data_IF_758001233551
#
_entry.id   IF_758001233551
#
_cell.length_a   1.000
_cell.length_b   1.000
_cell.length_c   1.000
_cell.angle_alpha   90.00
_cell.angle_beta   90.00
_cell.angle_gamma   90.00
#
_symmetry.space_group_name_H-M   'P 1'
#
loop_
_entity.id
_entity.type
_entity.pdbx_description
1 polymer ?
#
# COMPACT_ATOMS: atom_id res chain seq x y z
N UNK A 1 -21.77 2.92 -3.54
CA UNK A 1 -20.92 4.07 -2.26
C UNK A 1 -19.83 4.50 -3.16
N UNK A 2 -20.57 5.97 -3.53
CA UNK A 2 -20.33 6.65 -4.70
C UNK A 2 -18.85 7.88 -3.89
N UNK A 3 -17.58 6.92 -4.94
CA UNK A 3 -16.23 8.35 -4.17
C UNK A 3 -16.37 9.06 -5.77
N UNK A 4 -17.41 10.69 -5.01
CA UNK A 4 -16.95 11.48 -6.02
C UNK A 4 -15.63 12.66 -5.36
N UNK A 5 -14.90 12.67 -6.49
CA UNK A 5 -14.19 14.21 -6.51
C UNK A 5 -12.41 12.99 -6.25
N UNK A 6 -11.91 12.51 -7.08
CA UNK A 6 -10.90 13.02 -7.73
C UNK A 6 -10.45 12.74 -9.37
N UNK A 7 -9.27 13.55 -9.85
CA UNK A 7 -8.94 13.58 -11.09
C UNK A 7 -8.51 12.25 -11.84
N UNK A 8 -9.23 10.89 -12.15
CA UNK A 8 -7.92 10.19 -12.35
C UNK A 8 -8.05 10.09 -13.67
N UNK A 9 -7.45 10.32 -14.44
CA UNK A 9 -7.16 9.77 -15.95
C UNK A 9 -7.07 8.75 -16.52
N UNK A 10 -8.27 8.18 -15.99
CA UNK A 10 -8.16 6.45 -16.78
C UNK A 10 -9.07 6.97 -18.68
N UNK A 11 -8.58 6.58 -18.94
CA UNK A 11 -9.03 6.55 -21.08
C UNK A 11 -10.41 5.95 -20.94
N UNK A 12 -11.10 7.01 -20.93
CA UNK A 12 -12.23 6.61 -21.33
C UNK A 12 -12.18 5.28 -22.89
N UNK A 13 -12.14 4.38 -22.74
CA UNK A 13 -12.44 3.57 -23.62
C UNK A 13 -14.04 3.37 -23.74
N UNK A 14 -15.18 3.38 -24.48
CA UNK A 14 -16.42 3.20 -25.03
C UNK A 14 -16.41 2.04 -25.06
N UNK A 15 -17.20 1.31 -24.62
CA UNK A 15 -17.41 0.11 -24.90
C UNK A 15 -16.52 -1.56 -24.68
N UNK A 16 -15.52 -1.16 -24.03
CA UNK A 16 -14.92 -2.17 -23.61
C UNK A 16 -14.93 -2.83 -22.29
N UNK A 17 -15.46 -3.99 -22.20
CA UNK A 17 -15.89 -4.45 -21.21
C UNK A 17 -14.47 -5.68 -20.75
N UNK A 18 -13.88 -5.37 -19.60
CA UNK A 18 -12.24 -6.02 -19.29
C UNK A 18 -12.89 -6.82 -18.08
N UNK A 19 -12.59 -8.39 -17.81
CA UNK A 19 -12.46 -9.46 -17.05
C UNK A 19 -11.46 -9.05 -15.86
N UNK A 20 -12.24 -9.56 -14.97
CA UNK A 20 -11.14 -8.71 -13.85
C UNK A 20 -9.85 -9.44 -13.99
N UNK A 21 -9.55 -10.63 -14.46
CA UNK A 21 -7.91 -10.82 -14.44
C UNK A 21 -7.53 -9.94 -15.04
N UNK A 22 -8.21 -9.53 -16.41
CA UNK A 22 -7.17 -8.58 -17.76
C UNK A 22 -7.06 -7.65 -16.69
N UNK A 23 -7.94 -6.94 -16.47
CA UNK A 23 -7.91 -6.02 -15.17
C UNK A 23 -6.85 -5.93 -14.31
N UNK A 24 -7.01 -6.95 -13.96
CA UNK A 24 -5.42 -7.18 -12.79
C UNK A 24 -4.33 -7.33 -13.54
N UNK A 25 -3.92 -8.00 -14.57
CA UNK A 25 -2.95 -8.06 -15.38
C UNK A 25 -2.40 -6.48 -15.60
N UNK A 26 -3.13 -5.74 -16.18
CA UNK A 26 -2.99 -4.55 -16.78
C UNK A 26 -2.99 -3.25 -15.75
N UNK A 27 -3.28 -3.62 -14.43
CA UNK A 27 -2.94 -3.02 -13.09
C UNK A 27 -1.29 -3.14 -12.38
N UNK A 28 -1.43 -4.56 -12.59
CA UNK A 28 0.04 -5.15 -11.81
C UNK A 28 1.18 -5.10 -13.02
N UNK A 29 1.12 -5.41 -14.00
CA UNK A 29 2.06 -5.76 -14.95
C UNK A 29 3.16 -4.80 -14.90
N UNK A 30 3.00 -3.09 -15.24
CA UNK A 30 3.94 -1.94 -14.73
C UNK A 30 4.80 -1.85 -13.83
N UNK A 31 3.86 -2.27 -12.53
CA UNK A 31 5.09 -2.41 -11.30
C UNK A 31 5.67 -3.56 -10.88
N UNK A 32 4.96 -4.88 -12.08
CA UNK A 32 5.97 -6.37 -11.24
C UNK A 32 7.26 -5.84 -12.33
N UNK A 33 7.02 -5.56 -13.54
CA UNK A 33 8.19 -5.66 -14.86
C UNK A 33 8.71 -4.90 -14.10
N UNK A 34 8.17 -3.01 -13.96
CA UNK A 34 9.65 -2.18 -13.07
C UNK A 34 10.44 -2.62 -11.98
N UNK A 35 10.04 -3.10 -11.21
CA UNK A 35 10.09 -4.06 -10.01
C UNK A 35 11.46 -5.06 -10.43
N UNK A 36 10.66 -5.89 -11.23
CA UNK A 36 12.10 -7.28 -11.37
C UNK A 36 13.19 -6.61 -11.99
N UNK A 37 12.45 -5.81 -13.25
CA UNK A 37 13.77 -5.23 -13.73
C UNK A 37 15.13 -4.41 -12.81
N UNK A 38 14.25 -3.60 -12.04
CA UNK A 38 15.02 -2.85 -11.26
C UNK A 38 15.45 -4.03 -10.11
N UNK A 39 14.90 -5.06 -9.42
CA UNK A 39 16.06 -5.62 -8.66
C UNK A 39 17.31 -6.28 -9.33
N UNK A 40 16.64 -6.87 -10.46
CA UNK A 40 17.87 -7.12 -11.38
C UNK A 40 19.15 -6.68 -11.44
N UNK A 41 18.85 -5.57 -11.91
CA UNK A 41 19.86 -4.34 -11.94
C UNK A 41 20.44 -4.26 -11.17
N UNK A 42 19.95 -4.39 -9.58
CA UNK A 42 20.59 -4.11 -8.53
C UNK A 42 21.96 -5.49 -7.99
N UNK A 43 21.04 -6.20 -9.01
CA UNK A 43 22.03 -7.55 -9.00
C UNK A 43 23.59 -7.35 -9.24
N UNK A 44 23.04 -6.61 -10.47
CA UNK A 44 24.44 -6.33 -11.96
C UNK A 44 25.45 -4.96 -10.90
N UNK A 45 24.40 -4.18 -10.44
CA UNK A 45 25.17 -2.66 -9.97
C UNK A 45 24.80 -2.88 -8.84
N UNK A 46 25.36 -2.98 -7.73
CA UNK A 46 25.35 -2.47 -6.48
C UNK A 46 25.33 -1.24 -6.10
N UNK A 47 23.95 -0.24 -6.73
CA UNK A 47 24.28 0.98 -6.38
C UNK A 47 23.17 1.72 -5.72
N UNK A 48 22.89 2.50 -4.79
CA UNK A 48 21.66 2.27 -3.99
C UNK A 48 20.80 3.54 -4.51
N UNK A 49 21.40 4.59 -5.75
CA UNK A 49 20.85 5.12 -6.94
C UNK A 49 19.45 4.46 -7.17
N UNK A 50 19.78 3.27 -7.24
CA UNK A 50 18.11 2.38 -8.17
C UNK A 50 17.17 2.37 -7.30
N UNK A 51 17.86 2.86 -5.99
CA UNK A 51 16.41 2.88 -4.63
C UNK A 51 15.46 3.89 -5.54
N UNK A 52 15.99 4.87 -5.91
CA UNK A 52 15.62 6.07 -6.30
C UNK A 52 14.13 5.90 -6.88
N UNK A 53 14.31 5.38 -8.62
CA UNK A 53 13.51 5.29 -10.00
C UNK A 53 12.71 3.91 -9.12
N UNK A 54 13.24 2.98 -8.22
CA UNK A 54 12.03 2.13 -7.77
C UNK A 54 11.33 2.24 -6.57
N UNK A 55 11.68 3.01 -5.82
CA UNK A 55 10.62 4.11 -5.23
C UNK A 55 9.62 5.01 -5.28
N UNK A 56 9.93 5.83 -6.71
CA UNK A 56 8.78 6.07 -7.66
C UNK A 56 8.30 5.20 -8.12
N UNK A 57 8.52 4.32 -8.67
CA UNK A 57 7.75 2.93 -9.25
C UNK A 57 6.70 2.99 -8.51
N UNK A 58 6.95 2.80 -7.19
CA UNK A 58 6.25 2.04 -6.34
C UNK A 58 5.25 3.17 -5.60
N UNK A 59 5.36 4.44 -5.65
CA UNK A 59 4.61 5.77 -5.47
C UNK A 59 4.05 5.95 -6.06
N UNK A 60 4.35 5.46 -7.86
CA UNK A 60 3.21 6.17 -8.61
C UNK A 60 2.32 4.64 -8.86
N UNK A 61 2.50 3.70 -8.69
CA UNK A 61 1.48 2.39 -8.59
C UNK A 61 0.88 2.30 -7.19
N UNK A 62 0.39 2.87 -6.50
CA UNK A 62 -0.02 3.30 -5.57
C UNK A 62 -1.80 3.08 -5.56
N UNK A 63 -1.84 4.10 -6.69
CA UNK A 63 -3.46 3.85 -7.83
C UNK A 63 -3.77 2.40 -8.26
N UNK A 64 -2.77 2.07 -8.82
CA UNK A 64 -3.40 0.58 -9.25
C UNK A 64 -3.15 -0.42 -8.74
N UNK A 65 -2.15 -0.18 -7.43
CA UNK A 65 -2.30 -1.36 -6.41
C UNK A 65 -3.80 -1.68 -5.85
N UNK A 66 -4.33 -0.24 -5.70
CA UNK A 66 -5.25 0.04 -4.57
C UNK A 66 -6.52 -0.62 -5.04
N UNK A 67 -6.59 -0.41 -6.67
CA UNK A 67 -7.58 -0.66 -7.58
C UNK A 67 -7.32 -2.46 -7.98
N UNK A 68 -6.16 -2.78 -7.77
CA UNK A 68 -6.01 -4.28 -7.53
C UNK A 68 -6.42 -5.03 -6.47
N UNK A 69 -6.27 -4.58 -5.20
CA UNK A 69 -6.65 -4.64 -3.79
C UNK A 69 -7.72 -4.61 -3.83
N UNK A 70 -9.17 -3.88 -4.12
CA UNK A 70 -10.29 -3.64 -4.82
C UNK A 70 -10.76 -5.04 -5.69
N UNK A 71 -10.46 -5.18 -6.67
CA UNK A 71 -11.18 -6.55 -7.51
C UNK A 71 -10.85 -7.76 -6.81
N UNK A 72 -9.52 -7.81 -6.56
CA UNK A 72 -9.21 -9.14 -5.51
C UNK A 72 -10.10 -9.57 -4.58
N UNK A 73 -11.00 -8.50 -4.13
CA UNK A 73 -12.39 -9.08 -3.14
C UNK A 73 -13.70 -9.65 -3.49
N UNK A 74 -13.69 -9.05 -4.79
CA UNK A 74 -14.84 -10.45 -5.92
C UNK A 74 -14.56 -11.16 -6.53
N UNK A 75 -15.65 -11.89 -6.83
CA UNK A 75 -15.23 -13.84 -7.43
C UNK A 75 -14.59 -13.30 -9.06
N UNK A 76 -14.06 -14.04 -9.95
CA UNK A 76 -13.15 -14.31 -10.79
C UNK A 76 -14.42 -13.97 -12.14
N UNK A 77 -15.63 -13.73 -12.21
CA UNK A 77 -16.95 -13.97 -12.94
C UNK A 77 -16.80 -12.67 -13.18
N UNK A 78 -16.58 -11.53 -12.48
CA UNK A 78 -17.02 -10.39 -12.11
C UNK A 78 -16.46 -9.62 -13.61
N UNK A 79 -17.03 -9.05 -14.32
CA UNK A 79 -16.88 -7.56 -14.97
C UNK A 79 -16.87 -6.21 -14.98
N UNK A 80 -15.68 -5.68 -15.49
CA UNK A 80 -15.71 -4.62 -15.23
C UNK A 80 -15.64 -3.62 -16.55
N UNK A 81 -16.60 -2.49 -16.59
CA UNK A 81 -16.56 -1.73 -17.31
C UNK A 81 -17.38 -0.33 -16.80
N UNK A 82 -17.71 0.17 -17.96
CA UNK A 82 -18.41 2.02 -17.62
C UNK A 82 -19.78 1.60 -17.45
N UNK A 83 -19.96 2.72 -15.70
CA UNK A 83 -21.32 2.60 -14.76
C UNK A 83 -21.89 3.25 -15.93
N UNK A 84 -23.33 2.55 -15.55
CA UNK A 84 -24.82 2.99 -16.70
C UNK A 84 -24.86 4.99 -15.99
N UNK A 85 -25.27 5.69 -16.83
CA UNK A 85 -25.95 6.93 -16.77
C UNK A 85 -24.70 7.91 -16.60
N UNK A 86 -23.81 7.46 -17.13
CA UNK A 86 -22.63 8.96 -17.38
C UNK A 86 -21.74 9.03 -15.98
N UNK A 87 -21.78 8.30 -15.20
CA UNK A 87 -21.36 8.69 -13.85
C UNK A 87 -19.91 7.91 -14.24
N UNK A 88 -18.57 9.09 -13.96
CA UNK A 88 -17.15 8.69 -14.30
C UNK A 88 -16.71 8.05 -12.98
N UNK A 89 -15.90 6.39 -13.71
CA UNK A 89 -15.37 5.35 -12.17
C UNK A 89 -15.60 3.96 -13.27
N UNK A 90 -15.52 2.50 -12.63
CA UNK A 90 -15.70 1.68 -12.94
C UNK A 90 -16.75 0.99 -12.18
N UNK A 91 -17.63 0.06 -12.81
CA UNK A 91 -19.04 -0.41 -12.26
C UNK A 91 -18.39 -1.80 -12.25
N UNK A 92 -18.61 -2.40 -11.15
CA UNK A 92 -18.47 -3.89 -10.93
C UNK A 92 -19.40 -4.74 -11.13
N UNK A 93 -19.85 -5.50 -12.34
CA UNK A 93 -21.16 -6.37 -13.15
C UNK A 93 -20.75 -7.78 -12.34
N UNK A 94 -21.95 -8.27 -11.95
CA UNK A 94 -22.12 -9.44 -11.82
C UNK A 94 -22.35 -10.30 -13.38
N UNK A 95 -22.01 -11.86 -13.35
CA UNK A 95 -22.30 -12.60 -14.72
C UNK A 95 -23.68 -12.69 -14.99
N UNK A 96 -24.45 -12.92 -13.59
CA UNK A 96 -25.91 -12.79 -13.69
C UNK A 96 -26.08 -10.88 -12.96
N UNK A 97 -27.81 -10.76 -13.83
CA UNK A 97 -28.40 -9.32 -13.22
C UNK A 97 -28.80 -9.05 -11.53
N UNK A 98 -28.14 -10.14 -10.50
CA UNK A 98 -27.43 -10.33 -9.25
C UNK A 98 -26.26 -9.41 -9.11
N UNK A 99 -26.78 -8.16 -8.25
CA UNK A 99 -25.55 -7.74 -7.54
C UNK A 99 -24.41 -8.72 -6.80
N UNK A 100 -23.34 -8.33 -7.28
CA UNK A 100 -22.26 -9.07 -6.92
C UNK A 100 -21.29 -8.90 -5.87
N UNK A 101 -21.84 -10.17 -4.90
CA UNK A 101 -21.29 -10.15 -3.67
C UNK A 101 -19.61 -10.27 -3.40
N UNK A 102 -18.92 -9.48 -2.31
CA UNK A 102 -17.82 -9.55 -1.83
C UNK A 102 -17.08 -11.01 -1.04
N UNK A 103 -16.55 -11.84 -1.37
CA UNK A 103 -16.01 -13.06 -0.82
C UNK A 103 -16.15 -12.95 0.42
N UNK A 104 -16.64 -14.23 1.01
CA UNK A 104 -16.71 -13.48 3.23
C UNK A 104 -15.05 -13.77 3.45
N UNK A 105 -15.28 -12.72 4.22
CA UNK A 105 -13.83 -12.60 5.00
C UNK A 105 -13.39 -11.18 4.42
N UNK A 106 -13.31 -11.19 3.12
CA UNK A 106 -12.80 -9.72 2.42
C UNK A 106 -13.15 -8.18 3.18
N UNK A 107 -14.24 -8.36 4.10
CA UNK A 107 -14.40 -7.04 4.53
C UNK A 107 -13.47 -6.67 5.62
N UNK A 108 -13.07 -7.68 6.55
CA UNK A 108 -12.36 -8.01 7.83
C UNK A 108 -10.59 -7.77 7.52
N UNK A 109 -10.62 -8.48 6.38
CA UNK A 109 -9.19 -8.89 5.71
C UNK A 109 -8.53 -7.02 5.65
N UNK A 110 -9.33 -7.22 4.46
CA UNK A 110 -9.04 -5.45 4.05
C UNK A 110 -8.74 -4.15 4.86
N UNK A 111 -9.67 -4.38 6.06
CA UNK A 111 -9.97 -3.21 7.46
C UNK A 111 -8.54 -3.65 8.26
N UNK A 112 -8.03 -4.73 8.27
CA UNK A 112 -6.93 -5.06 9.23
C UNK A 112 -5.83 -4.53 8.14
N UNK A 113 -5.87 -4.75 6.74
CA UNK A 113 -4.64 -4.27 5.83
C UNK A 113 -4.22 -3.13 5.96
N UNK A 114 -5.58 -2.23 5.70
CA UNK A 114 -5.70 -1.28 6.09
C UNK A 114 -5.50 -0.01 7.14
N UNK A 115 -5.39 -1.27 7.93
CA UNK A 115 -5.06 -0.58 9.81
C UNK A 115 -3.51 -0.74 9.69
N UNK A 116 -2.72 -2.02 9.11
CA UNK A 116 -1.65 -2.21 8.99
C UNK A 116 -0.56 -1.33 8.40
N UNK A 117 -0.97 -1.22 6.87
CA UNK A 117 -0.58 -0.28 6.37
C UNK A 117 -0.39 0.93 6.58
N UNK A 118 -1.58 1.77 7.10
CA UNK A 118 -1.41 3.27 8.00
C UNK A 118 -0.48 3.40 9.04
N UNK A 119 -0.55 2.23 9.86
CA UNK A 119 0.41 1.77 10.79
C UNK A 119 1.82 2.15 10.27
N UNK A 120 2.43 1.48 9.45
CA UNK A 120 3.56 1.35 8.38
C UNK A 120 3.79 3.34 8.58
N UNK A 121 2.91 3.49 7.77
CA UNK A 121 2.85 4.88 6.54
C UNK A 121 3.17 6.00 8.29
N UNK A 122 2.64 5.46 9.38
CA UNK A 122 2.41 6.18 10.35
C UNK A 122 4.45 6.63 10.93
N UNK A 123 4.74 5.15 11.39
CA UNK A 123 5.86 4.65 11.97
C UNK A 123 7.03 5.46 10.91
N UNK A 124 6.68 5.23 9.52
CA UNK A 124 7.63 5.45 8.77
C UNK A 124 7.95 7.32 8.36
N UNK A 125 6.55 7.76 8.92
CA UNK A 125 6.96 9.40 8.67
C UNK A 125 7.68 9.95 10.08
N UNK A 126 7.15 9.45 11.09
CA UNK A 126 8.04 9.47 12.04
C UNK A 126 9.29 9.33 12.62
N UNK A 127 9.62 8.25 11.58
CA UNK A 127 10.70 8.15 11.86
C UNK A 127 11.91 8.80 10.61
N UNK A 128 11.57 9.25 9.59
CA UNK A 128 11.82 9.95 8.79
C UNK A 128 11.67 11.17 9.74
N UNK A 129 10.73 11.90 10.44
CA UNK A 129 10.73 13.09 10.57
C UNK A 129 11.87 13.70 12.12
N UNK A 130 12.16 12.35 12.44
CA UNK A 130 13.44 12.02 13.90
C UNK A 130 14.41 12.42 13.02
N UNK A 131 14.67 11.31 11.99
CA UNK A 131 16.15 12.13 11.31
C UNK A 131 16.16 13.45 10.79
N UNK A 132 15.29 13.77 10.13
CA UNK A 132 15.33 15.31 9.46
C UNK A 132 15.55 16.38 11.23
N UNK A 133 14.98 15.92 12.44
CA UNK A 133 15.26 16.60 13.52
C UNK A 133 16.66 16.81 13.79
N UNK A 134 16.91 15.40 14.28
CA UNK A 134 18.36 14.59 14.38
C UNK A 134 19.57 15.99 13.28
N UNK A 135 19.22 15.70 11.88
CA UNK A 135 19.92 16.21 11.01
C UNK A 135 20.18 17.44 11.35
N UNK A 136 19.01 18.37 11.99
CA UNK A 136 18.78 19.84 11.79
C UNK A 136 19.22 20.48 13.42
N UNK A 137 19.56 19.46 14.02
CA UNK A 137 19.82 19.68 15.57
C UNK A 137 21.37 19.24 15.85
N UNK A 138 22.19 18.31 14.91
CA UNK A 138 23.66 18.41 14.83
C UNK A 138 23.94 17.02 15.42
N UNK A 139 23.61 15.61 15.90
CA UNK A 139 24.27 14.58 15.80
C UNK A 139 23.78 13.83 14.51
N UNK A 140 22.78 13.98 13.71
CA UNK A 140 22.60 13.10 12.41
C UNK A 140 22.27 11.17 13.02
N UNK A 141 22.43 10.96 14.41
CA UNK A 141 21.90 9.79 14.51
C UNK A 141 20.61 9.54 15.25
N UNK A 142 19.99 8.42 15.10
CA UNK A 142 18.62 8.22 15.68
C UNK A 142 18.52 6.86 15.81
N UNK A 143 18.30 6.60 17.06
CA UNK A 143 18.08 5.31 17.12
C UNK A 143 16.38 4.92 17.92
N UNK A 144 15.78 3.99 17.27
CA UNK A 144 14.23 3.97 17.66
C UNK A 144 14.08 2.37 18.28
N UNK A 145 14.19 2.18 19.07
CA UNK A 145 14.66 0.55 19.66
C UNK A 145 15.47 0.27 20.36
N UNK A 146 15.65 -0.70 20.96
CA UNK A 146 16.71 -1.47 21.41
C UNK A 146 17.27 -2.38 20.05
N UNK A 147 18.83 -2.13 19.92
CA UNK A 147 19.39 -3.19 19.45
C UNK A 147 19.92 -4.66 19.57
N UNK A 148 19.89 -4.75 21.27
CA UNK A 148 20.64 -5.43 21.87
C UNK A 148 19.09 -6.42 22.33
N UNK A 149 18.12 -5.64 22.28
CA UNK A 149 16.94 -6.44 22.83
C UNK A 149 16.25 -7.26 21.94
N UNK A 150 16.20 -6.76 20.57
CA UNK A 150 15.47 -7.24 19.51
C UNK A 150 13.92 -6.73 18.93
N UNK A 151 13.54 -5.39 19.68
CA UNK A 151 12.42 -4.57 19.17
C UNK A 151 13.16 -3.50 18.92
N UNK A 152 14.67 -3.66 18.16
CA UNK A 152 15.16 -2.56 17.07
C UNK A 152 13.55 -2.25 15.59
N UNK A 153 13.10 -1.10 16.14
CA UNK A 153 11.99 -0.51 15.11
C UNK A 153 12.81 0.18 13.99
N UNK A 154 14.05 0.95 14.28
CA UNK A 154 14.54 1.64 13.18
C UNK A 154 16.17 2.38 13.32
N UNK A 155 17.14 2.07 12.90
CA UNK A 155 18.88 3.42 13.15
C UNK A 155 19.05 3.41 11.81
N UNK A 156 19.44 4.91 12.31
CA UNK A 156 20.24 5.70 11.56
C UNK A 156 21.76 6.78 12.35
N UNK A 157 22.35 5.82 11.81
CA UNK A 157 24.01 6.49 12.42
C UNK A 157 24.79 7.16 10.88
N UNK A 158 25.14 8.33 11.35
CA UNK A 158 25.93 8.80 10.36
C UNK A 158 27.45 8.61 10.98
N UNK A 159 28.27 7.96 9.79
CA UNK A 159 29.63 7.88 10.03
C UNK A 159 30.57 9.05 9.41
N UNK A 160 32.08 9.47 10.10
CA UNK A 160 32.53 10.35 9.81
C UNK A 160 32.96 10.58 8.37
N UNK A 161 33.04 9.52 7.79
CA UNK A 161 33.19 9.75 5.96
C UNK A 161 31.81 9.91 5.43
N UNK A 162 30.99 10.72 5.71
CA UNK A 162 29.66 11.40 5.19
C UNK A 162 28.68 9.85 4.79
N UNK A 163 28.84 8.32 5.09
CA UNK A 163 27.89 7.56 4.99
C UNK A 163 26.80 7.21 5.86
N UNK A 164 25.65 7.05 5.72
CA UNK A 164 24.92 7.06 6.36
C UNK A 164 24.22 5.85 6.34
N UNK A 165 24.27 4.57 7.92
CA UNK A 165 23.99 3.34 8.49
C UNK A 165 22.49 3.40 8.37
N UNK A 166 21.84 2.55 7.72
CA UNK A 166 20.04 2.41 8.36
C UNK A 166 19.74 1.10 8.32
N UNK A 167 19.31 0.82 9.67
CA UNK A 167 18.80 -0.25 9.86
C UNK A 167 17.22 -0.66 10.44
N UNK A 168 16.75 -1.72 9.87
CA UNK A 168 15.79 -1.56 10.23
C UNK A 168 15.28 -2.84 10.85
N UNK A 169 14.45 -3.27 12.10
CA UNK A 169 14.17 -4.41 12.40
C UNK A 169 13.22 -5.14 12.01
N UNK A 170 13.19 -5.85 11.13
CA UNK A 170 12.15 -6.63 10.65
C UNK A 170 11.28 -7.07 11.88
N UNK A 171 11.16 -7.77 12.58
CA UNK A 171 10.60 -8.70 13.73
C UNK A 171 9.66 -7.33 14.67
N UNK A 172 10.24 -6.30 14.70
CA UNK A 172 9.37 -5.17 15.71
C UNK A 172 8.21 -4.43 14.90
N UNK A 173 8.44 -3.90 13.24
CA UNK A 173 8.31 -3.56 12.65
C UNK A 173 6.80 -4.26 12.20
N UNK A 174 7.11 -5.56 11.79
CA UNK A 174 5.98 -6.73 11.42
C UNK A 174 5.32 -6.73 12.71
N UNK A 175 5.62 -6.76 13.91
CA UNK A 175 4.96 -6.57 14.73
C UNK A 175 3.96 -5.57 15.15
N UNK A 176 4.99 -4.47 15.04
CA UNK A 176 3.81 -3.21 15.18
C UNK A 176 2.93 -2.68 13.77
N UNK A 177 3.01 -2.92 12.77
CA UNK A 177 2.50 -3.41 11.58
C UNK A 177 1.13 -4.11 12.00
N UNK A 178 0.75 -5.45 12.67
CA UNK A 178 -0.06 -6.09 12.45
C UNK A 178 -0.70 -5.56 13.96
N UNK A 179 0.04 -5.67 15.11
CA UNK A 179 -1.04 -4.72 16.10
C UNK A 179 -1.74 -3.29 16.01
N UNK A 180 -1.27 -2.39 14.87
CA UNK A 180 -1.85 -1.63 14.17
C UNK A 180 -3.41 -2.46 13.67
N UNK A 181 -3.22 -2.84 12.63
CA UNK A 181 -3.72 -3.53 12.24
C UNK A 181 -5.26 -4.28 12.63
N UNK A 182 -4.86 -5.00 13.77
CA UNK A 182 -5.71 -5.57 14.90
C UNK A 182 -6.31 -4.30 15.41
N UNK A 183 -5.69 -3.39 16.07
CA UNK A 183 -6.63 -2.25 16.66
C UNK A 183 -7.73 -1.36 16.05
N UNK A 184 -6.63 -0.97 14.86
CA UNK A 184 -8.14 -0.55 13.90
C UNK A 184 -9.33 -1.32 13.38
N UNK A 185 -8.72 -2.64 13.60
CA UNK A 185 -10.18 -3.65 12.93
C UNK A 185 -10.78 -3.87 14.09
N UNK A 186 -10.65 -3.87 15.24
CA UNK A 186 -11.00 -4.00 16.48
C UNK A 186 -12.43 -2.71 16.77
N UNK A 187 -11.15 -1.05 16.63
CA UNK A 187 -11.87 -0.14 16.80
C UNK A 187 -13.35 0.12 15.25
N UNK A 188 -13.26 -0.13 14.54
CA UNK A 188 -14.16 -0.08 13.03
C UNK A 188 -15.11 -1.07 13.70
N UNK A 189 -15.14 -2.35 14.10
CA UNK A 189 -15.94 -3.36 13.77
C UNK A 189 -17.12 -2.85 15.46
N UNK A 190 -16.31 -2.44 16.47
CA UNK A 190 -17.31 -1.38 17.30
C UNK A 190 -18.11 -0.46 17.00
N UNK A 191 -17.39 0.19 16.44
CA UNK A 191 -17.96 1.24 15.92
C UNK A 191 -19.16 1.41 15.03
N UNK A 192 -18.87 0.28 14.09
CA UNK A 192 -20.37 -0.42 13.61
C UNK A 192 -21.32 -0.49 14.04
N UNK A 193 -21.14 -1.75 15.34
CA UNK A 193 -22.32 -1.88 15.97
C UNK A 193 -23.13 -1.04 17.11
N UNK A 194 -22.25 0.09 17.20
CA UNK A 194 -23.06 1.40 17.38
C UNK A 194 -23.50 2.13 17.06
N UNK A 195 -23.37 2.24 15.75
CA UNK A 195 -24.11 2.73 14.40
C UNK A 195 -25.15 2.21 14.27
N UNK A 196 -25.77 0.65 14.90
CA UNK A 196 -26.83 -0.09 14.38
C UNK A 196 -27.47 -0.25 15.19
N UNK A 197 -27.22 0.45 16.79
CA UNK A 197 -28.36 0.41 17.81
C UNK A 197 -28.63 1.53 17.94
#
# INVERSE_FOLDING_TARGET
MCIRDRPYAYAETSGASYTRNQLLVALLAPFAVITAVGLAAMVVFPTPLLIVPLAANAAGSIGDLWMAGVLCQYPADVRVGDPPGGVRGFGIYGAEEGSPSRLPGTPLLSRFLRGSVATLAVVAAYALLAVFLSLAFGSGDVVLGDPDGGWLLFRHDRRPGGTAFLELGDRALLGVAALGGLVWTLVATVRQRLERE
#
